data_IF_302000391698
#
_entry.id   IF_302000391698
#
_cell.length_a   1.000
_cell.length_b   1.000
_cell.length_c   1.000
_cell.angle_alpha   90.00
_cell.angle_beta   90.00
_cell.angle_gamma   90.00
#
_symmetry.space_group_name_H-M   'P 1'
#
loop_
_entity.id
_entity.type
_entity.pdbx_description
1 polymer ?
#
# COMPACT_ATOMS: atom_id res chain seq x y z
N UNK A 1 53.40 30.73 -6.16
CA UNK A 1 53.52 32.16 -5.84
C UNK A 1 54.54 33.07 -6.69
N UNK A 2 53.91 33.66 -8.00
CA UNK A 2 54.51 34.15 -9.01
C UNK A 2 53.60 34.98 -9.85
N UNK A 3 52.81 36.86 -9.07
CA UNK A 3 52.06 37.74 -10.04
C UNK A 3 52.93 37.94 -10.84
N UNK A 4 51.98 38.14 -11.89
CA UNK A 4 52.18 38.98 -12.45
C UNK A 4 51.20 40.01 -13.13
N UNK A 5 51.57 41.41 -13.20
CA UNK A 5 50.63 42.64 -13.28
C UNK A 5 50.77 42.88 -14.61
N UNK A 6 49.94 43.40 -14.94
CA UNK A 6 49.32 44.57 -15.85
C UNK A 6 50.26 44.92 -16.79
N UNK A 7 49.48 45.45 -18.25
CA UNK A 7 49.36 46.21 -18.71
C UNK A 7 48.22 46.49 -19.55
N UNK A 8 47.17 47.75 -18.61
CA UNK A 8 46.30 48.40 -19.89
C UNK A 8 46.71 49.43 -21.39
N UNK A 9 45.29 49.00 -21.50
CA UNK A 9 44.92 50.23 -23.13
C UNK A 9 45.84 50.34 -23.92
N UNK A 10 44.83 50.40 -25.19
CA UNK A 10 45.11 51.29 -26.27
C UNK A 10 45.86 50.15 -27.65
N UNK A 11 44.66 50.07 -28.38
CA UNK A 11 44.85 50.29 -29.74
C UNK A 11 43.89 50.17 -30.61
N UNK A 12 42.75 51.06 -30.76
CA UNK A 12 41.39 50.99 -31.27
C UNK A 12 41.85 51.77 -32.57
N UNK A 13 42.88 51.05 -33.20
CA UNK A 13 43.38 51.47 -34.58
C UNK A 13 43.94 51.11 -35.48
N UNK A 14 43.69 49.70 -35.09
CA UNK A 14 43.67 48.45 -36.46
C UNK A 14 42.61 48.40 -37.45
N UNK A 15 41.35 49.07 -37.61
CA UNK A 15 40.13 48.49 -38.47
C UNK A 15 40.14 49.82 -39.41
N UNK A 16 40.97 50.75 -39.52
CA UNK A 16 40.51 51.58 -40.33
C UNK A 16 41.69 51.71 -41.58
N UNK A 17 42.35 51.29 -42.39
CA UNK A 17 43.07 51.09 -43.23
C UNK A 17 43.25 49.99 -44.15
N UNK A 18 41.99 49.47 -44.20
CA UNK A 18 42.12 48.52 -45.66
C UNK A 18 40.62 48.62 -46.36
N UNK A 19 40.27 49.75 -46.61
CA UNK A 19 39.49 49.85 -47.15
C UNK A 19 40.04 51.31 -47.96
N UNK A 20 40.79 50.79 -48.79
CA UNK A 20 41.04 51.52 -50.34
C UNK A 20 42.20 50.16 -51.48
N UNK A 21 41.65 49.37 -52.01
CA UNK A 21 41.86 48.59 -53.06
C UNK A 21 40.79 48.34 -53.86
N UNK A 22 40.63 48.68 -55.05
CA UNK A 22 40.05 47.75 -56.10
C UNK A 22 38.99 47.54 -56.03
N UNK A 23 37.65 48.24 -56.42
CA UNK A 23 36.64 47.99 -57.03
C UNK A 23 36.57 48.05 -58.52
N UNK A 24 36.83 47.20 -59.35
CA UNK A 24 36.59 47.01 -60.65
C UNK A 24 34.96 46.38 -60.67
N UNK A 25 34.57 47.18 -61.73
CA UNK A 25 32.98 47.38 -61.94
C UNK A 25 32.52 46.67 -63.19
N UNK A 26 31.77 45.34 -62.85
CA UNK A 26 31.50 44.73 -63.65
C UNK A 26 29.82 45.38 -64.01
N UNK A 27 29.90 45.18 -65.73
CA UNK A 27 28.56 46.09 -66.29
C UNK A 27 27.79 44.36 -66.38
N UNK A 28 26.62 44.43 -65.41
CA UNK A 28 25.74 43.46 -65.37
C UNK A 28 24.69 43.41 -64.03
N UNK A 29 25.12 44.10 -62.93
CA UNK A 29 24.72 44.00 -61.51
C UNK A 29 23.19 45.34 -61.19
N UNK A 30 22.40 44.78 -60.94
CA UNK A 30 21.35 45.80 -60.54
C UNK A 30 21.50 46.98 -58.93
N UNK A 31 21.29 48.20 -58.88
CA UNK A 31 21.50 48.73 -58.09
C UNK A 31 20.67 48.52 -56.97
N UNK A 32 21.80 48.62 -55.48
CA UNK A 32 21.12 47.95 -53.99
C UNK A 32 20.33 49.03 -53.50
N UNK A 33 20.11 50.10 -54.00
CA UNK A 33 19.62 51.47 -53.01
C UNK A 33 17.59 51.34 -53.53
N UNK A 34 17.44 50.65 -54.00
CA UNK A 34 15.98 50.70 -54.26
C UNK A 34 14.64 49.11 -53.47
N UNK A 35 15.62 49.42 -52.60
CA UNK A 35 14.56 48.37 -51.49
C UNK A 35 13.78 49.05 -50.37
N UNK A 36 12.80 49.19 -50.40
CA UNK A 36 11.43 49.74 -49.37
C UNK A 36 11.72 49.07 -47.82
N UNK A 37 12.03 50.09 -47.59
CA UNK A 37 12.51 50.16 -45.71
C UNK A 37 11.05 49.71 -45.19
N UNK A 38 10.95 47.86 -44.39
CA UNK A 38 9.43 48.14 -44.28
C UNK A 38 9.31 48.51 -42.33
N UNK A 39 9.97 49.50 -42.17
CA UNK A 39 10.20 49.37 -40.77
C UNK A 39 9.55 51.23 -40.07
N UNK A 40 8.63 51.60 -41.43
CA UNK A 40 7.55 52.99 -41.32
C UNK A 40 5.80 53.17 -41.28
N UNK A 41 5.61 51.67 -41.65
CA UNK A 41 4.18 51.71 -40.63
C UNK A 41 3.53 50.45 -40.12
N UNK A 42 3.20 51.40 -39.09
CA UNK A 42 2.52 51.18 -37.50
C UNK A 42 1.44 49.91 -38.17
N UNK A 43 1.22 49.64 -39.03
CA UNK A 43 0.01 48.37 -39.23
C UNK A 43 0.20 47.58 -39.53
N UNK A 44 1.82 46.84 -39.28
CA UNK A 44 2.17 45.87 -40.08
C UNK A 44 2.47 44.72 -39.03
N UNK A 45 2.79 45.37 -37.62
CA UNK A 45 3.36 44.88 -36.36
C UNK A 45 2.13 43.60 -35.72
N UNK A 46 0.71 44.20 -36.19
CA UNK A 46 -0.78 43.68 -35.25
C UNK A 46 -0.73 42.44 -36.22
N UNK A 47 -0.72 42.21 -37.79
CA UNK A 47 -1.20 41.46 -38.24
C UNK A 47 -0.48 40.21 -38.74
N UNK A 48 0.99 39.85 -38.41
CA UNK A 48 2.11 39.06 -38.82
C UNK A 48 2.75 38.47 -37.19
N UNK A 49 2.37 38.94 -36.41
CA UNK A 49 2.35 38.35 -34.89
C UNK A 49 1.57 37.73 -34.66
N UNK A 50 0.34 37.24 -34.52
CA UNK A 50 -0.96 36.80 -34.54
C UNK A 50 -0.65 34.90 -35.42
N UNK A 51 -0.13 35.41 -36.52
CA UNK A 51 -0.37 33.76 -37.02
C UNK A 51 0.97 32.93 -36.74
N UNK A 52 1.98 33.92 -36.85
CA UNK A 52 3.35 33.09 -36.04
C UNK A 52 2.86 31.99 -34.74
N UNK A 53 2.04 32.94 -33.94
CA UNK A 53 1.66 32.73 -32.41
C UNK A 53 0.54 31.69 -32.34
N UNK A 54 -0.28 31.65 -33.79
CA UNK A 54 -1.26 31.07 -33.67
C UNK A 54 -0.86 29.44 -34.17
N UNK A 55 0.38 29.60 -35.06
CA UNK A 55 0.77 28.57 -35.55
C UNK A 55 1.64 27.48 -34.64
N UNK A 56 2.61 28.65 -33.90
CA UNK A 56 2.80 27.67 -32.39
C UNK A 56 2.59 27.21 -31.51
N UNK A 57 1.52 27.88 -31.62
CA UNK A 57 -0.08 26.70 -30.76
C UNK A 57 -0.53 25.79 -31.09
N UNK A 58 -0.66 25.86 -32.15
CA UNK A 58 -0.82 24.69 -33.13
C UNK A 58 0.14 23.57 -32.77
N UNK A 59 1.58 23.91 -33.50
CA UNK A 59 2.20 22.89 -32.86
C UNK A 59 2.75 22.48 -31.98
N UNK A 60 2.41 23.69 -31.22
CA UNK A 60 2.23 23.03 -29.71
C UNK A 60 1.38 21.64 -28.81
N UNK A 61 0.33 22.08 -29.43
CA UNK A 61 -1.15 21.32 -29.46
C UNK A 61 -1.13 20.13 -29.93
N UNK A 62 -0.08 20.04 -31.34
CA UNK A 62 -0.15 18.86 -31.90
C UNK A 62 1.00 17.72 -31.36
N UNK A 63 1.93 18.58 -31.39
CA UNK A 63 3.32 18.12 -31.63
C UNK A 63 3.64 17.69 -30.13
N UNK A 64 3.09 17.85 -28.98
CA UNK A 64 3.61 18.28 -27.72
C UNK A 64 2.67 18.19 -26.52
N UNK A 65 1.68 17.17 -26.15
CA UNK A 65 0.64 17.25 -25.06
C UNK A 65 1.31 15.52 -24.52
N UNK A 66 1.96 14.81 -24.85
CA UNK A 66 2.47 13.94 -24.45
C UNK A 66 3.03 13.67 -23.34
N UNK A 67 3.84 14.85 -23.23
CA UNK A 67 5.16 14.70 -21.60
C UNK A 67 4.43 14.83 -20.60
N UNK A 68 3.11 15.26 -20.46
CA UNK A 68 2.51 16.22 -19.00
C UNK A 68 1.47 14.86 -18.71
N UNK A 69 1.02 13.90 -19.68
CA UNK A 69 0.35 12.72 -19.26
C UNK A 69 1.66 11.40 -18.67
N UNK A 70 2.91 12.44 -17.88
CA UNK A 70 3.23 11.34 -16.94
C UNK A 70 2.19 10.69 -16.27
N UNK A 71 1.62 9.29 -16.64
CA UNK A 71 0.87 8.57 -15.90
C UNK A 71 1.54 8.21 -14.52
N UNK A 72 0.87 9.12 -13.75
CA UNK A 72 1.29 9.10 -11.96
C UNK A 72 1.11 7.64 -11.90
N UNK A 73 2.14 6.62 -12.04
CA UNK A 73 2.08 5.11 -11.98
C UNK A 73 1.49 6.02 -10.24
N UNK A 74 0.34 5.20 -9.78
CA UNK A 74 0.00 5.58 -8.17
C UNK A 74 1.30 4.23 -7.21
N UNK A 75 1.96 5.13 -6.23
CA UNK A 75 2.94 4.48 -6.03
C UNK A 75 2.87 2.90 -5.38
N UNK A 76 3.52 2.33 -5.43
CA UNK A 76 3.28 0.79 -5.46
C UNK A 76 2.64 0.20 -4.11
N UNK A 77 0.92 -0.09 -4.10
CA UNK A 77 0.69 0.11 -2.81
C UNK A 77 0.02 -1.33 -2.80
N UNK A 78 0.73 -1.97 -1.72
CA UNK A 78 0.19 -3.44 -1.01
C UNK A 78 -1.82 -3.10 -0.31
N UNK A 79 -2.07 -3.36 -1.35
CA UNK A 79 -3.68 -3.80 -0.82
C UNK A 79 -3.77 -4.57 0.13
N UNK A 80 -4.50 -5.06 0.52
CA UNK A 80 -4.21 -5.88 1.51
C UNK A 80 -5.78 -5.77 2.91
N UNK A 81 -7.00 -7.11 2.32
CA UNK A 81 -7.73 -7.27 3.51
C UNK A 81 -8.08 -8.59 4.11
N UNK A 82 -8.48 -8.26 5.75
CA UNK A 82 -8.74 -9.60 6.31
C UNK A 82 -9.80 -8.97 7.08
N UNK A 83 -11.22 -9.61 6.78
CA UNK A 83 -11.96 -9.75 7.50
C UNK A 83 -12.19 -10.14 9.35
N UNK A 84 -12.76 -9.83 9.90
CA UNK A 84 -12.47 -10.13 11.41
C UNK A 84 -12.37 -11.73 11.77
N UNK A 85 -11.73 -11.80 12.99
CA UNK A 85 -11.53 -13.26 13.52
C UNK A 85 -12.45 -14.32 13.35
N UNK A 86 -12.20 -15.12 12.45
CA UNK A 86 -12.72 -16.14 12.04
C UNK A 86 -12.38 -17.60 12.30
N UNK A 87 -13.16 -18.58 11.88
CA UNK A 87 -12.66 -20.16 12.55
C UNK A 87 -13.34 -20.76 14.19
N UNK A 88 -13.48 -22.30 14.08
CA UNK A 88 -14.47 -22.66 14.34
C UNK A 88 -14.40 -23.49 15.64
N UNK A 89 -14.21 -22.66 16.57
CA UNK A 89 -14.12 -22.09 17.82
C UNK A 89 -14.76 -22.15 18.84
N UNK A 90 -14.91 -22.06 20.04
CA UNK A 90 -15.43 -21.04 21.35
C UNK A 90 -15.76 -20.27 20.94
N UNK A 91 -17.24 -19.64 21.39
CA UNK A 91 -17.88 -18.12 21.33
C UNK A 91 -18.22 -17.46 23.09
N UNK A 92 -17.81 -16.70 23.41
CA UNK A 92 -18.18 -15.74 24.51
C UNK A 92 -19.62 -15.49 24.03
N UNK A 93 -20.20 -15.17 24.77
CA UNK A 93 -21.62 -14.05 24.61
C UNK A 93 -21.84 -13.80 26.21
N UNK A 94 -22.52 -12.44 26.12
CA UNK A 94 -22.92 -11.98 27.44
C UNK A 94 -24.31 -12.58 28.10
N UNK A 95 -25.05 -13.07 26.96
CA UNK A 95 -26.32 -13.65 27.60
C UNK A 95 -26.36 -14.35 28.03
N UNK A 96 -27.47 -14.51 29.09
CA UNK A 96 -27.65 -16.29 29.28
C UNK A 96 -28.16 -17.05 28.18
N UNK A 97 -28.09 -18.42 28.37
CA UNK A 97 -28.85 -19.59 27.07
C UNK A 97 -30.18 -19.21 27.19
N UNK A 98 -31.00 -19.18 27.85
CA UNK A 98 -32.55 -18.22 27.76
C UNK A 98 -32.65 -17.66 27.09
N UNK A 99 -31.89 -16.51 26.97
CA UNK A 99 -31.78 -15.49 25.71
C UNK A 99 -31.28 -15.64 24.61
N UNK A 100 -30.45 -16.76 24.71
CA UNK A 100 -29.26 -17.16 22.88
C UNK A 100 -30.88 -17.84 22.55
N UNK A 101 -31.22 -18.49 22.97
CA UNK A 101 -32.42 -19.60 22.23
C UNK A 101 -33.44 -18.52 21.47
N UNK A 102 -33.61 -17.13 22.21
CA UNK A 102 -34.51 -16.41 21.22
C UNK A 102 -34.07 -15.71 19.91
N UNK A 103 -32.83 -15.88 19.95
CA UNK A 103 -31.99 -15.32 18.53
C UNK A 103 -30.56 -16.32 18.08
N UNK A 104 -31.09 -17.54 18.34
CA UNK A 104 -30.01 -18.75 18.00
C UNK A 104 -29.36 -18.30 16.46
N UNK A 105 -30.37 -17.75 15.66
CA UNK A 105 -29.88 -18.12 13.77
C UNK A 105 -29.31 -16.83 14.21
N UNK A 106 -28.83 -15.35 14.87
CA UNK A 106 -28.37 -14.41 15.03
C UNK A 106 -27.17 -15.01 15.33
N UNK A 107 -26.76 -15.15 16.88
CA UNK A 107 -25.51 -16.48 17.33
C UNK A 107 -25.03 -17.15 16.91
N UNK A 108 -25.79 -17.89 15.11
CA UNK A 108 -25.11 -19.00 15.21
C UNK A 108 -24.18 -18.00 13.74
N UNK A 109 -24.17 -16.74 12.83
CA UNK A 109 -23.92 -16.07 12.26
C UNK A 109 -22.44 -15.24 12.04
N UNK A 110 -22.93 -14.22 13.85
CA UNK A 110 -21.96 -12.91 14.16
C UNK A 110 -22.05 -13.16 15.55
N UNK A 111 -22.22 -13.87 16.49
CA UNK A 111 -22.18 -13.80 17.72
C UNK A 111 -20.98 -13.96 18.66
N UNK A 112 -20.69 -13.11 19.58
CA UNK A 112 -20.14 -13.81 20.48
C UNK A 112 -18.63 -13.02 20.06
N UNK A 113 -17.59 -13.26 20.87
CA UNK A 113 -16.24 -13.22 20.83
C UNK A 113 -15.32 -14.39 20.73
N UNK A 114 -14.59 -14.72 19.71
CA UNK A 114 -14.44 -16.00 19.49
C UNK A 114 -13.10 -16.34 20.71
N UNK A 115 -13.08 -17.14 21.30
CA UNK A 115 -11.84 -17.97 22.10
C UNK A 115 -11.17 -18.82 21.26
N UNK A 116 -9.51 -18.73 21.00
CA UNK A 116 -8.83 -19.19 20.69
C UNK A 116 -8.33 -20.77 21.75
N UNK A 117 -7.96 -21.56 21.44
CA UNK A 117 -7.86 -22.85 21.95
C UNK A 117 -6.99 -23.86 20.97
N UNK A 118 -5.75 -24.95 22.10
CA UNK A 118 -5.22 -24.93 20.98
C UNK A 118 -5.73 -26.47 20.38
N UNK A 119 -7.11 -26.63 20.58
CA UNK A 119 -7.88 -27.45 19.85
C UNK A 119 -8.73 -27.13 18.62
N UNK A 120 -9.06 -25.62 18.85
CA UNK A 120 -9.71 -25.34 17.82
C UNK A 120 -9.06 -23.71 17.71
N UNK A 121 -8.81 -23.13 16.09
CA UNK A 121 -7.96 -22.20 15.74
C UNK A 121 -9.14 -21.21 15.85
N UNK A 122 -8.58 -20.05 16.54
CA UNK A 122 -9.29 -18.44 15.87
C UNK A 122 -8.20 -18.04 14.93
N UNK A 123 -8.50 -17.58 13.49
CA UNK A 123 -7.76 -16.91 12.05
C UNK A 123 -8.28 -15.85 11.92
N UNK A 124 -7.13 -15.02 12.05
CA UNK A 124 -7.53 -13.42 10.57
C UNK A 124 -6.80 -14.14 9.10
N UNK A 125 -7.78 -14.00 8.45
CA UNK A 125 -7.25 -14.47 6.82
C UNK A 125 -7.05 -13.06 6.45
N UNK A 126 -5.94 -12.77 5.84
CA UNK A 126 -5.62 -11.50 5.27
C UNK A 126 -5.46 -12.09 3.78
N UNK A 127 -6.04 -11.50 2.62
CA UNK A 127 -5.76 -11.47 1.08
C UNK A 127 -4.62 -10.47 0.64
N UNK A 128 -3.69 -10.70 -0.13
CA UNK A 128 -2.93 -9.28 -0.16
C UNK A 128 -2.90 -9.50 -1.64
N UNK A 129 -2.77 -8.20 -2.26
CA UNK A 129 -2.36 -8.23 -3.83
C UNK A 129 -1.41 -6.93 -4.26
N UNK A 130 -1.07 -7.03 -5.15
CA UNK A 130 -0.68 -5.80 -5.51
C UNK A 130 -1.37 -4.60 -5.95
N UNK A 131 -1.24 -3.50 -6.06
CA UNK A 131 -2.32 -2.51 -6.58
C UNK A 131 -2.34 -2.18 -8.05
N UNK A 132 -0.67 -2.52 -8.31
CA UNK A 132 0.07 -2.79 -9.90
C UNK A 132 0.69 -3.63 -10.16
N UNK A 133 1.22 -3.57 -11.68
CA UNK A 133 2.00 -5.04 -11.88
C UNK A 133 3.34 -5.02 -11.30
N UNK A 134 3.59 -4.14 -10.75
CA UNK A 134 4.97 -4.30 -9.84
C UNK A 134 5.00 -5.26 -9.17
N UNK A 135 5.82 -5.87 -9.42
CA UNK A 135 5.50 -6.42 -7.46
C UNK A 135 5.80 -6.27 -6.41
N UNK A 136 5.67 -6.84 -5.26
CA UNK A 136 5.87 -6.26 -3.80
C UNK A 136 5.99 -7.56 -3.69
N UNK A 137 7.96 -7.16 -2.50
CA UNK A 137 8.23 -8.20 -1.49
C UNK A 137 7.24 -8.18 0.43
N UNK A 138 6.79 -8.52 0.77
CA UNK A 138 6.36 -8.42 2.10
C UNK A 138 7.67 -9.34 2.67
N UNK A 139 7.83 -8.38 3.77
CA UNK A 139 9.09 -8.68 4.51
C UNK A 139 8.90 -9.32 5.88
N UNK A 140 7.89 -8.91 6.31
CA UNK A 140 7.29 -9.55 7.92
C UNK A 140 5.96 -8.37 8.31
N UNK A 141 5.10 -9.10 9.56
CA UNK A 141 4.41 -8.57 9.82
C UNK A 141 4.76 -8.51 11.50
N UNK A 142 3.66 -7.48 12.08
CA UNK A 142 3.91 -6.97 13.57
C UNK A 142 2.57 -7.00 14.00
N UNK A 143 2.27 -7.52 14.84
CA UNK A 143 0.51 -7.08 15.79
C UNK A 143 1.11 -6.24 16.98
N UNK A 144 -0.02 -4.91 16.94
CA UNK A 144 -0.28 -3.95 18.25
C UNK A 144 -1.39 -4.55 19.15
N UNK A 145 -0.97 -4.63 19.84
CA UNK A 145 -2.42 -4.73 20.92
C UNK A 145 -2.74 -3.49 21.48
N UNK A 146 -4.38 -3.14 20.69
CA UNK A 146 -4.84 -1.96 21.15
C UNK A 146 -5.80 -1.81 22.81
N UNK A 147 -6.41 -2.83 22.92
CA UNK A 147 -6.43 -3.01 24.27
C UNK A 147 -6.28 -4.30 24.45
N UNK A 148 -6.32 -4.35 26.16
CA UNK A 148 -6.30 -5.56 27.20
C UNK A 148 -6.88 -5.23 28.30
N UNK A 149 -7.66 -6.66 28.35
CA UNK A 149 -8.50 -6.28 29.56
C UNK A 149 -8.97 -7.44 30.32
N UNK A 150 -9.37 -8.09 31.74
CA UNK A 150 -9.99 -9.07 32.45
C UNK A 150 -10.71 -9.69 31.66
N UNK A 151 -11.01 -11.23 31.92
CA UNK A 151 -11.89 -12.10 31.54
C UNK A 151 -13.15 -11.57 31.86
N UNK A 152 -14.61 -11.74 31.18
CA UNK A 152 -15.58 -11.78 32.14
C UNK A 152 -16.26 -12.78 33.31
N UNK A 153 -16.54 -12.48 34.55
CA UNK A 153 -16.95 -13.18 34.98
C UNK A 153 -18.55 -13.37 35.39
N UNK A 154 -19.18 -13.19 34.27
CA UNK A 154 -20.34 -13.78 33.72
C UNK A 154 -20.92 -13.56 32.32
N UNK A 155 -21.71 -14.21 32.09
CA UNK A 155 -22.16 -14.71 30.50
C UNK A 155 -22.37 -16.45 30.22
N UNK A 156 -22.42 -16.45 28.75
CA UNK A 156 -22.22 -18.05 28.18
C UNK A 156 -20.92 -18.12 27.27
N UNK A 157 -20.98 -19.59 27.22
CA UNK A 157 -19.56 -20.23 26.02
C UNK A 157 -20.70 -20.77 25.36
N UNK A 158 -20.56 -20.73 23.93
CA UNK A 158 -21.04 -21.76 22.96
C UNK A 158 -19.82 -22.42 22.22
N UNK A 159 -19.75 -23.54 22.09
CA UNK A 159 -18.74 -24.54 21.47
C UNK A 159 -19.64 -24.35 20.29
N UNK A 160 -18.38 -24.23 19.03
CA UNK A 160 -19.06 -24.60 17.82
C UNK A 160 -19.06 -26.84 17.69
N UNK A 161 -18.82 -26.87 16.67
CA UNK A 161 -18.71 -27.97 16.23
C UNK A 161 -17.93 -27.97 14.34
N UNK A 162 -16.32 -28.37 14.69
CA UNK A 162 -15.64 -28.36 13.48
C UNK A 162 -15.42 -29.56 12.85
N UNK A 163 -15.15 -29.21 11.37
CA UNK A 163 -14.50 -29.92 11.00
C UNK A 163 -13.18 -29.99 10.83
N UNK A 164 -12.40 -30.55 9.83
CA UNK A 164 -10.60 -30.37 9.79
C UNK A 164 -10.41 -29.47 8.81
N UNK A 165 -9.64 -28.61 9.29
CA UNK A 165 -8.94 -27.44 8.02
C UNK A 165 -8.04 -28.16 6.94
N UNK A 166 -7.68 -26.75 6.14
CA UNK A 166 -6.49 -27.06 4.99
C UNK A 166 -5.46 -26.57 5.10
N UNK A 167 -4.24 -26.91 4.23
CA UNK A 167 -3.18 -26.15 4.42
C UNK A 167 -3.33 -25.22 3.94
N UNK A 168 -2.33 -24.34 4.58
CA UNK A 168 -2.30 -22.78 4.60
C UNK A 168 -0.88 -22.04 4.77
N UNK A 169 -1.07 -20.85 4.20
CA UNK A 169 0.28 -20.35 4.82
C UNK A 169 0.11 -19.45 5.84
N UNK A 170 0.28 -19.95 7.11
CA UNK A 170 -0.46 -20.22 8.09
C UNK A 170 1.14 -19.35 9.48
N UNK A 171 0.63 -18.30 10.37
CA UNK A 171 1.55 -18.07 10.86
C UNK A 171 0.63 -17.65 12.61
N UNK A 172 1.40 -18.27 13.49
CA UNK A 172 1.28 -17.83 15.22
C UNK A 172 1.32 -16.73 15.55
N UNK A 173 0.61 -16.25 16.06
CA UNK A 173 0.40 -15.59 16.92
C UNK A 173 0.72 -15.66 18.86
N UNK A 174 1.68 -15.09 19.34
CA UNK A 174 1.57 -15.78 20.38
C UNK A 174 1.91 -14.73 21.37
N UNK A 175 0.65 -14.08 22.28
CA UNK A 175 0.38 -12.99 22.93
C UNK A 175 0.74 -13.31 24.32
N UNK A 176 1.40 -14.43 24.51
CA UNK A 176 1.93 -14.25 26.02
C UNK A 176 3.59 -13.47 26.22
N UNK A 177 4.28 -13.58 24.78
CA UNK A 177 5.32 -12.92 24.42
C UNK A 177 5.04 -11.14 24.47
N UNK A 178 6.26 -10.22 24.61
CA UNK A 178 5.62 -9.04 24.10
C UNK A 178 7.14 -8.16 24.35
N UNK A 179 7.13 -7.45 22.33
CA UNK A 179 6.04 -7.90 21.77
C UNK A 179 5.52 -8.92 21.21
N UNK A 180 4.04 -9.11 20.75
CA UNK A 180 3.67 -10.15 20.67
C UNK A 180 4.59 -10.96 19.29
N UNK A 181 4.94 -12.35 19.82
CA UNK A 181 5.11 -12.82 18.53
C UNK A 181 4.57 -13.32 17.51
N UNK A 182 5.27 -13.26 15.93
CA UNK A 182 4.59 -13.79 14.55
C UNK A 182 5.62 -14.93 14.39
N UNK A 183 5.24 -15.75 14.24
CA UNK A 183 6.02 -17.09 13.81
C UNK A 183 5.28 -17.86 12.36
N UNK A 184 6.11 -18.91 11.55
CA UNK A 184 5.45 -19.18 10.97
C UNK A 184 4.91 -21.07 11.68
N UNK A 185 3.62 -21.31 10.88
CA UNK A 185 3.06 -21.87 12.11
C UNK A 185 3.91 -23.55 11.72
N UNK A 186 4.07 -24.05 13.20
CA UNK A 186 4.29 -25.68 12.62
C UNK A 186 3.59 -26.65 12.92
N UNK A 187 3.01 -27.26 11.79
CA UNK A 187 1.98 -28.52 11.63
C UNK A 187 2.83 -29.48 11.61
N UNK A 188 2.37 -29.81 13.15
CA UNK A 188 2.49 -31.82 13.97
C UNK A 188 1.32 -32.65 12.87
N UNK A 189 2.26 -33.92 12.26
CA UNK A 189 1.87 -34.95 11.99
C UNK A 189 2.14 -35.61 12.71
N UNK A 190 1.06 -37.42 12.59
CA UNK A 190 1.54 -38.28 13.58
C UNK A 190 2.93 -38.79 14.13
N UNK A 191 3.67 -38.43 12.99
CA UNK A 191 5.27 -39.05 12.56
C UNK A 191 6.32 -38.04 12.24
N UNK A 192 5.68 -36.33 12.33
CA UNK A 192 6.70 -35.44 11.88
C UNK A 192 6.23 -34.17 12.39
N UNK A 193 7.25 -33.27 12.50
CA UNK A 193 6.80 -31.52 12.47
C UNK A 193 7.43 -30.81 11.44
N UNK A 194 6.64 -30.30 10.34
CA UNK A 194 6.61 -29.33 9.40
C UNK A 194 6.60 -28.01 10.01
N UNK A 195 7.83 -27.48 9.44
CA UNK A 195 7.44 -25.60 9.87
C UNK A 195 7.00 -25.14 8.44
N UNK A 196 6.14 -24.01 8.48
CA UNK A 196 5.76 -23.42 7.67
C UNK A 196 6.83 -22.47 7.24
N UNK A 197 6.56 -21.63 5.67
CA UNK A 197 7.65 -20.85 5.04
C UNK A 197 7.45 -19.34 5.95
N UNK A 198 8.27 -18.97 6.57
CA UNK A 198 8.61 -17.63 6.71
C UNK A 198 8.70 -16.66 5.95
N UNK A 199 8.39 -15.19 6.30
CA UNK A 199 8.73 -14.41 5.44
C UNK A 199 10.10 -14.24 4.77
N UNK A 200 10.59 -13.62 3.29
CA UNK A 200 9.62 -12.78 2.65
C UNK A 200 8.70 -13.91 1.51
N UNK A 201 7.38 -13.31 1.26
CA UNK A 201 6.79 -13.67 0.39
C UNK A 201 6.78 -11.91 -0.76
N UNK A 202 6.50 -12.92 -1.99
CA UNK A 202 6.09 -12.56 -3.57
C UNK A 202 4.84 -12.00 -3.68
N UNK A 203 4.48 -10.77 -3.73
CA UNK A 203 2.92 -10.41 -4.25
C UNK A 203 2.99 -9.97 -5.71
N UNK A 204 1.86 -10.04 -6.54
CA UNK A 204 1.91 -9.12 -7.94
C UNK A 204 0.48 -8.97 -7.89
N UNK A 205 0.23 -7.86 -8.81
CA UNK A 205 -1.25 -8.42 -9.21
C UNK A 205 -2.00 -9.07 -9.78
N UNK A 206 -1.53 -10.16 -10.76
CA UNK A 206 -1.99 -11.65 -11.23
C UNK A 206 -1.68 -12.44 -10.20
N UNK A 207 -0.98 -12.49 -8.78
CA UNK A 207 -0.79 -13.49 -7.89
C UNK A 207 -0.76 -13.05 -6.55
N UNK A 208 -1.65 -12.89 -5.94
CA UNK A 208 -2.38 -12.86 -4.51
C UNK A 208 -1.82 -13.88 -3.62
N UNK A 209 -1.83 -13.52 -2.67
CA UNK A 209 -0.99 -14.42 -1.41
C UNK A 209 -2.29 -14.25 0.14
N UNK A 210 -2.32 -15.59 0.36
CA UNK A 210 -3.49 -15.33 1.58
C UNK A 210 -2.34 -15.43 2.37
N UNK A 211 -2.61 -15.42 3.55
CA UNK A 211 -1.94 -15.46 5.08
C UNK A 211 -2.49 -15.93 6.09
N UNK A 212 -2.57 -16.73 6.94
CA UNK A 212 -3.68 -16.69 8.08
C UNK A 212 -3.03 -16.75 8.99
N UNK A 213 -3.43 -15.67 10.13
CA UNK A 213 -2.72 -15.35 11.43
C UNK A 213 -3.30 -16.14 12.49
N UNK A 214 -3.10 -17.19 13.13
CA UNK A 214 -3.55 -18.36 14.03
C UNK A 214 -3.44 -17.22 15.33
N UNK A 215 -4.53 -17.27 16.22
CA UNK A 215 -4.57 -16.50 17.56
C UNK A 215 -4.22 -17.68 18.34
N UNK A 216 -2.93 -17.63 18.80
CA UNK A 216 -2.76 -18.88 19.83
C UNK A 216 -3.56 -18.53 21.39
N UNK A 217 -4.09 -19.59 22.16
CA UNK A 217 -4.38 -19.61 23.42
C UNK A 217 -3.76 -18.36 24.14
N UNK A 218 -4.70 -17.33 24.67
CA UNK A 218 -4.65 -16.89 25.59
C UNK A 218 -5.52 -16.60 26.72
N UNK A 219 -4.80 -15.93 27.37
CA UNK A 219 -5.81 -16.03 28.71
C UNK A 219 -6.04 -13.97 29.34
N UNK A 220 -6.55 -13.23 28.53
CA UNK A 220 -6.50 -11.91 28.65
C UNK A 220 -7.94 -11.34 27.46
N UNK A 221 -8.67 -10.58 27.51
CA UNK A 221 -9.34 -9.71 26.67
C UNK A 221 -8.31 -9.43 25.57
N UNK A 222 -8.50 -9.26 24.27
CA UNK A 222 -7.39 -8.35 23.70
C UNK A 222 -8.43 -8.01 22.22
N UNK A 223 -7.82 -6.26 22.56
CA UNK A 223 -8.03 -5.33 20.61
C UNK A 223 -6.93 -5.91 20.04
N UNK A 224 -6.60 -6.38 18.49
CA UNK A 224 -4.90 -6.28 18.38
C UNK A 224 -5.40 -5.71 16.17
N UNK A 225 -4.28 -5.32 15.97
CA UNK A 225 -4.37 -5.01 15.04
C UNK A 225 -2.70 -5.50 14.21
N UNK A 226 -3.08 -5.99 12.88
CA UNK A 226 -1.56 -6.45 11.96
C UNK A 226 -1.33 -5.38 11.23
N UNK A 227 0.04 -5.34 11.02
CA UNK A 227 0.79 -4.49 10.05
C UNK A 227 2.43 -4.95 9.72
N UNK A 228 1.30 -5.34 8.09
CA UNK A 228 2.64 -5.95 7.14
C UNK A 228 3.63 -4.97 6.82
N UNK A 229 4.81 -5.27 6.92
CA UNK A 229 6.24 -4.52 6.11
C UNK A 229 6.41 -5.30 4.94
N UNK A 230 6.50 -4.13 4.30
CA UNK A 230 6.52 -4.52 2.53
C UNK A 230 7.88 -3.86 1.88
N UNK A 231 8.29 -4.13 0.92
CA UNK A 231 9.30 -3.54 -0.04
C UNK A 231 8.85 -3.43 -1.49
N UNK A 232 8.59 -2.25 -2.27
CA UNK A 232 8.36 -2.30 -3.81
C UNK A 232 9.20 -1.31 -4.60
N UNK A 233 9.74 -1.75 -5.54
CA UNK A 233 11.64 -0.82 -6.19
C UNK A 233 12.27 -0.15 -5.56
N UNK A 234 12.50 -1.21 -3.98
CA UNK A 234 13.39 -0.32 -2.92
C UNK A 234 12.78 0.07 -2.45
N UNK A 235 11.99 1.09 -2.37
CA UNK A 235 11.50 1.94 -1.35
C UNK A 235 10.45 0.98 -0.38
N UNK A 236 10.48 1.18 1.20
CA UNK A 236 10.18 0.13 1.92
C UNK A 236 8.33 0.80 2.45
N UNK A 237 7.33 0.22 2.93
CA UNK A 237 6.19 0.80 2.76
C UNK A 237 5.25 -0.20 3.99
N UNK A 238 4.47 -0.20 4.44
CA UNK A 238 3.67 -0.83 5.69
C UNK A 238 1.93 -0.33 5.30
N UNK A 239 1.41 -1.61 5.54
CA UNK A 239 -0.14 -1.90 5.36
C UNK A 239 -0.63 -2.39 6.37
N UNK A 240 -1.68 -1.63 7.28
CA UNK A 240 -1.87 -1.80 8.39
C UNK A 240 -3.74 -2.78 8.07
N UNK A 241 -3.93 -3.66 8.53
CA UNK A 241 -4.97 -4.42 8.79
C UNK A 241 -5.51 -4.27 10.31
N UNK A 242 -7.19 -3.59 10.93
CA UNK A 242 -7.11 -2.94 12.48
C UNK A 242 -9.10 -3.44 12.09
N UNK A 243 -9.37 -4.05 11.48
CA UNK A 243 -10.89 -4.37 11.10
C UNK A 243 -11.69 -3.47 11.54
N UNK A 244 -10.95 -2.23 9.97
CA UNK A 244 -11.86 -1.23 10.04
C UNK A 244 -11.97 -0.17 11.15
N UNK A 245 -10.78 0.20 11.82
CA UNK A 245 -10.21 0.63 12.72
C UNK A 245 -10.75 0.10 14.49
N UNK A 246 -12.21 -0.88 14.14
CA UNK A 246 -12.49 -1.94 15.27
C UNK A 246 -11.06 -2.71 16.06
N UNK A 247 -10.30 -2.95 15.62
CA UNK A 247 -9.21 -4.12 16.25
C UNK A 247 -10.23 -5.69 15.85
N UNK A 248 -9.00 -6.53 15.42
CA UNK A 248 -9.79 -7.97 16.00
C UNK A 248 -9.65 -7.87 17.60
N UNK A 249 -11.08 -8.68 17.46
CA UNK A 249 -11.34 -8.78 18.94
C UNK A 249 -10.94 -10.43 19.11
N UNK A 250 -10.46 -10.43 20.14
CA UNK A 250 -10.24 -12.21 20.86
C UNK A 250 -10.08 -12.00 22.30
N UNK A 251 -10.44 -13.40 22.87
CA UNK A 251 -10.40 -13.36 24.34
C UNK A 251 -10.21 -14.49 24.79
N UNK A 252 -9.25 -14.74 26.22
CA UNK A 252 -8.85 -16.11 26.53
C UNK A 252 -10.35 -16.58 27.35
N UNK A 253 -10.50 -18.03 27.55
CA UNK A 253 -11.43 -18.88 27.91
C UNK A 253 -11.90 -18.20 29.57
N UNK A 254 -12.98 -17.75 29.77
CA UNK A 254 -13.34 -17.33 31.03
C UNK A 254 -13.49 -18.70 31.60
N UNK A 255 -12.86 -18.71 33.00
CA UNK A 255 -13.27 -19.61 34.04
C UNK A 255 -14.81 -19.55 34.71
N UNK A 256 -15.31 -20.69 35.59
CA UNK A 256 -16.85 -20.59 35.98
C UNK A 256 -17.92 -19.60 35.03
N UNK A 257 -17.76 -19.63 33.84
CA UNK A 257 -18.85 -19.30 33.06
C UNK A 257 -19.90 -20.64 32.54
N UNK A 258 -20.80 -20.80 32.52
CA UNK A 258 -21.44 -22.02 32.03
C UNK A 258 -21.57 -22.25 30.52
N UNK A 259 -21.02 -23.43 30.03
CA UNK A 259 -20.50 -23.61 28.82
C UNK A 259 -21.63 -24.56 27.71
N UNK A 260 -22.17 -24.87 27.03
CA UNK A 260 -22.76 -25.52 26.21
C UNK A 260 -22.73 -25.62 24.69
N UNK A 261 -22.79 -26.94 24.18
CA UNK A 261 -22.65 -26.85 22.76
C UNK A 261 -23.39 -26.51 22.19
N UNK A 262 -23.27 -25.69 20.39
CA UNK A 262 -24.23 -25.01 19.68
C UNK A 262 -25.21 -25.77 19.42
N UNK A 263 -26.00 -26.67 19.34
CA UNK A 263 -27.24 -27.71 19.80
C UNK A 263 -27.95 -27.20 21.17
N UNK A 264 -27.42 -26.50 21.33
CA UNK A 264 -28.05 -26.44 22.89
C UNK A 264 -29.11 -25.57 22.97
N UNK A 265 -28.66 -24.58 22.07
CA UNK A 265 -29.44 -23.50 21.68
C UNK A 265 -30.54 -23.40 20.56
N UNK A 266 -30.76 -24.98 19.98
CA UNK A 266 -32.22 -25.76 19.60
C UNK A 266 -32.77 -26.78 20.35
N UNK A 267 -32.53 -26.72 21.24
CA UNK A 267 -32.98 -27.93 22.43
C UNK A 267 -34.03 -26.96 23.05
N UNK A 268 -35.86 -27.73 22.90
CA UNK A 268 -36.77 -26.61 23.86
C UNK A 268 -36.91 -27.13 25.22
#
# INVERSE_FOLDING_TARGET
>A
MTTQRNRRADRSAALRRARESGRERNPGQPDPDSAPSPWRDKKFLAGGVLTVVTALIVWAVQSGWGWIQGESADPPQLKAYASGPSGCGARYLKESLAELRKSSEQVRRQGGVLIPTDDNSVSVIATLQAGTDQAIVVTGAKVSVLSSGSLPGQGTVIHDECGGGVDERAFDLDFSQNPVTVKPQIQHTANSAKTGRDFPFKVSSGDPEQFVFHVAKLRRDVRFAITLSWVSDGEPGTTRLDNGGRGYHVMGNPQGLPSYPVSALYKK
#
